data_IF_678732146424
#
_entry.id   IF_678732146424
#
_cell.length_a   1.000
_cell.length_b   1.000
_cell.length_c   1.000
_cell.angle_alpha   90.00
_cell.angle_beta   90.00
_cell.angle_gamma   90.00
#
_symmetry.space_group_name_H-M   'P 1'
#
loop_
_entity.id
_entity.type
_entity.pdbx_description
1 polymer ?
#
# COMPACT_ATOMS: atom_id res chain seq x y z
N UNK A 1 38.09 4.47 18.97
CA UNK A 1 37.09 5.83 18.39
C UNK A 1 35.74 4.37 18.50
N UNK A 2 35.21 5.33 19.77
CA UNK A 2 33.89 4.32 20.31
C UNK A 2 32.63 4.14 19.21
N UNK A 3 32.33 2.55 19.54
CA UNK A 3 31.14 2.16 19.41
C UNK A 3 29.27 3.04 19.66
N UNK A 4 29.39 4.03 19.63
CA UNK A 4 28.72 5.20 20.01
C UNK A 4 28.00 6.01 18.34
N UNK A 5 28.86 5.47 17.72
CA UNK A 5 28.39 6.52 15.91
C UNK A 5 28.12 6.03 15.12
N UNK A 6 27.74 4.84 15.08
CA UNK A 6 26.43 4.01 13.89
C UNK A 6 25.53 3.26 14.33
N UNK A 7 25.04 3.86 15.48
CA UNK A 7 23.79 3.70 15.32
C UNK A 7 22.60 4.53 15.13
N UNK A 8 22.70 4.90 14.63
CA UNK A 8 21.90 6.05 14.26
C UNK A 8 21.36 6.02 12.98
N UNK A 9 20.69 5.94 12.92
CA UNK A 9 19.41 5.78 11.69
C UNK A 9 19.47 6.49 10.22
N UNK A 10 20.25 4.86 9.64
CA UNK A 10 20.46 4.58 8.66
C UNK A 10 19.15 4.52 8.02
N UNK A 11 18.21 5.54 7.39
CA UNK A 11 17.38 5.32 6.43
C UNK A 11 18.01 4.83 5.19
N UNK A 12 17.68 3.24 4.92
CA UNK A 12 18.49 3.09 3.38
C UNK A 12 17.97 3.64 2.41
N UNK A 13 18.22 3.46 1.22
CA UNK A 13 17.58 4.13 0.66
C UNK A 13 16.05 3.32 -0.15
N UNK A 14 16.09 2.24 -0.36
CA UNK A 14 15.36 1.39 -0.09
C UNK A 14 13.94 1.98 0.47
N UNK A 15 14.03 2.42 1.78
CA UNK A 15 12.98 2.98 2.61
C UNK A 15 12.02 4.70 1.43
N UNK A 16 13.26 5.25 0.86
CA UNK A 16 12.42 6.37 0.33
C UNK A 16 12.27 5.90 -0.69
N UNK A 17 13.02 5.13 -1.71
CA UNK A 17 11.88 4.43 -2.91
C UNK A 17 11.05 4.00 -2.40
N UNK A 18 10.36 3.49 -1.45
CA UNK A 18 9.13 2.55 -1.19
C UNK A 18 8.04 3.37 -1.31
N UNK A 19 8.78 4.50 -0.07
CA UNK A 19 7.71 6.25 0.18
C UNK A 19 7.65 6.50 -0.89
N UNK A 20 8.25 6.70 -2.12
CA UNK A 20 8.15 7.88 -3.09
C UNK A 20 7.04 6.84 -4.20
N UNK A 21 7.36 5.59 -4.37
CA UNK A 21 6.05 4.58 -4.90
C UNK A 21 4.64 4.87 -4.12
N UNK A 22 4.81 4.97 -2.56
CA UNK A 22 3.91 4.75 -1.87
C UNK A 22 2.70 5.88 -2.58
N UNK A 23 3.43 7.43 -1.79
CA UNK A 23 3.07 8.86 -1.89
C UNK A 23 2.37 9.08 -3.06
N UNK A 24 3.23 8.30 -4.49
CA UNK A 24 2.90 8.35 -6.11
C UNK A 24 1.88 7.92 -6.15
N UNK A 25 1.33 6.42 -5.66
CA UNK A 25 0.03 5.90 -5.18
C UNK A 25 -0.71 6.52 -5.19
N UNK A 26 -0.53 7.38 -4.03
CA UNK A 26 -1.71 8.24 -3.10
C UNK A 26 -1.91 9.54 -3.82
N UNK A 27 -0.94 9.92 -4.37
CA UNK A 27 -1.82 11.24 -5.69
C UNK A 27 -2.34 10.84 -6.41
N UNK A 28 -2.13 9.79 -7.31
CA UNK A 28 -2.82 8.86 -7.99
C UNK A 28 -4.07 8.96 -8.30
N UNK A 29 -4.36 7.77 -7.05
CA UNK A 29 -5.61 7.83 -6.30
C UNK A 29 -6.44 8.89 -5.99
N UNK A 30 -5.76 9.87 -5.94
CA UNK A 30 -6.45 11.29 -4.75
C UNK A 30 -7.31 12.01 -6.37
N UNK A 31 -6.45 12.49 -7.10
CA UNK A 31 -6.72 12.59 -8.34
C UNK A 31 -7.91 11.74 -9.13
N UNK A 32 -7.75 10.64 -9.13
CA UNK A 32 -9.06 9.60 -9.43
C UNK A 32 -10.49 10.17 -8.49
N UNK A 33 -10.34 10.10 -7.58
CA UNK A 33 -11.54 10.52 -6.40
C UNK A 33 -11.60 11.44 -6.85
N UNK A 34 -11.51 12.92 -7.18
CA UNK A 34 -11.57 14.05 -7.62
C UNK A 34 -12.72 14.16 -8.79
N UNK A 35 -12.18 13.21 -9.50
CA UNK A 35 -12.81 13.40 -10.81
C UNK A 35 -14.01 11.84 -10.70
N UNK A 36 -14.08 11.13 -9.93
CA UNK A 36 -14.91 10.32 -9.86
C UNK A 36 -15.27 9.51 -8.68
N UNK A 37 -16.29 10.12 -7.71
CA UNK A 37 -16.59 9.61 -6.31
C UNK A 37 -15.86 8.24 -6.10
N UNK A 38 -15.27 6.99 -6.93
CA UNK A 38 -15.13 5.70 -6.97
C UNK A 38 -16.33 4.98 -5.87
N UNK A 39 -16.66 5.28 -4.73
CA UNK A 39 -17.14 4.82 -3.78
C UNK A 39 -18.63 5.25 -3.17
N UNK A 40 -19.77 4.81 -3.78
CA UNK A 40 -21.37 5.53 -3.59
C UNK A 40 -21.82 6.10 -2.39
N UNK A 41 -20.84 5.15 -1.23
CA UNK A 41 -21.72 4.59 0.23
C UNK A 41 -20.66 5.12 0.84
N UNK A 42 -19.52 6.28 0.72
CA UNK A 42 -18.15 6.65 1.54
C UNK A 42 -18.81 6.48 3.33
N UNK A 43 -19.92 7.35 3.32
CA UNK A 43 -20.94 7.88 5.14
C UNK A 43 -21.42 6.79 5.75
N UNK A 44 -20.79 4.94 4.97
CA UNK A 44 -21.35 3.96 5.56
C UNK A 44 -20.53 3.64 6.85
N UNK A 45 -19.71 4.39 7.25
CA UNK A 45 -19.07 3.90 8.52
C UNK A 45 -17.68 3.78 8.49
N UNK A 46 -17.11 2.90 9.29
CA UNK A 46 -15.56 2.61 9.62
C UNK A 46 -15.32 1.11 9.37
N UNK A 47 -14.14 0.68 8.87
CA UNK A 47 -13.93 -0.52 8.86
C UNK A 47 -12.98 -0.67 9.51
N UNK A 48 -12.33 -2.28 9.98
CA UNK A 48 -11.03 -2.41 10.69
C UNK A 48 -9.65 -2.57 9.39
N UNK A 49 -9.08 -1.72 9.56
CA UNK A 49 -8.01 -1.71 8.88
C UNK A 49 -6.55 -2.60 9.34
N UNK A 50 -6.33 -3.45 7.44
CA UNK A 50 -5.13 -4.63 7.94
C UNK A 50 -3.55 -3.69 8.52
N UNK A 51 -3.86 -2.12 7.92
CA UNK A 51 -2.27 -1.75 8.42
C UNK A 51 -2.07 -0.52 9.27
N UNK A 52 -3.56 0.26 9.84
CA UNK A 52 -3.48 0.98 10.84
C UNK A 52 -4.38 -0.26 12.34
N UNK A 53 -4.07 0.95 13.43
CA UNK A 53 -4.81 0.19 14.73
C UNK A 53 -6.10 0.94 14.79
N UNK A 54 -6.63 1.75 13.97
CA UNK A 54 -8.00 2.56 14.34
C UNK A 54 -8.60 2.24 12.94
N UNK A 55 -10.17 2.21 13.11
CA UNK A 55 -10.92 1.47 12.14
C UNK A 55 -10.79 2.84 11.02
N UNK A 56 -10.74 2.67 9.72
CA UNK A 56 -10.82 3.50 8.50
C UNK A 56 -12.31 3.46 7.60
N UNK A 57 -12.50 4.71 6.99
CA UNK A 57 -13.60 4.49 5.94
C UNK A 57 -13.12 4.23 4.80
N UNK A 58 -14.44 3.46 4.07
CA UNK A 58 -14.08 2.92 2.62
C UNK A 58 -12.68 3.06 2.11
N UNK A 59 -12.96 4.70 1.78
CA UNK A 59 -11.55 5.26 1.03
C UNK A 59 -10.09 5.07 1.31
N UNK A 60 -10.05 5.00 2.88
CA UNK A 60 -8.93 4.60 3.52
C UNK A 60 -8.82 3.12 3.34
N UNK A 61 -9.90 2.04 3.42
CA UNK A 61 -9.39 0.54 3.25
C UNK A 61 -9.07 0.82 1.45
N UNK A 62 -9.45 1.70 0.26
CA UNK A 62 -9.47 1.14 -1.02
C UNK A 62 -7.66 2.26 -0.72
N UNK A 63 -7.73 2.85 -0.43
CA UNK A 63 -6.48 3.43 -0.45
C UNK A 63 -5.01 2.30 -0.48
N UNK A 64 -5.46 2.01 0.97
CA UNK A 64 -4.96 0.97 1.91
C UNK A 64 -4.32 -0.29 0.18
N UNK A 65 -5.44 -0.94 -0.49
CA UNK A 65 -5.47 -2.06 -1.16
C UNK A 65 -4.53 -1.27 -2.64
N UNK A 66 -5.59 -0.34 -2.90
CA UNK A 66 -4.34 0.23 -3.92
C UNK A 66 -3.12 0.60 -4.09
N UNK A 67 -2.57 1.20 -2.70
CA UNK A 67 -1.14 1.82 -2.72
C UNK A 67 -0.06 0.60 -2.78
N UNK A 68 -0.66 -0.50 -1.76
CA UNK A 68 -0.15 -1.71 -1.16
C UNK A 68 0.39 -3.10 -2.52
N UNK A 69 -0.61 -2.61 -3.56
CA UNK A 69 -0.42 -3.09 -4.59
C UNK A 69 0.58 -2.52 -6.11
N UNK A 70 0.59 -0.90 -5.39
CA UNK A 70 2.12 -0.29 -6.48
C UNK A 70 3.25 -0.67 -5.53
N UNK A 71 3.25 -0.87 -3.93
CA UNK A 71 4.55 -0.79 -3.22
C UNK A 71 5.25 -2.51 -3.94
N UNK A 72 4.15 -3.14 -4.12
CA UNK A 72 4.27 -4.75 -3.92
C UNK A 72 5.19 -4.97 -4.88
N UNK A 73 4.42 -4.69 -6.10
CA UNK A 73 5.39 -4.22 -7.75
C UNK A 73 6.40 -3.42 -7.56
N UNK A 74 6.38 -2.40 -6.94
CA UNK A 74 7.69 -1.96 -7.12
C UNK A 74 9.27 -2.47 -6.67
N UNK A 75 8.63 -2.97 -5.17
CA UNK A 75 9.24 -4.13 -4.59
C UNK A 75 9.98 -5.60 -5.40
N UNK A 76 8.89 -6.04 -6.17
CA UNK A 76 9.29 -7.40 -6.92
C UNK A 76 10.10 -6.24 -8.09
N UNK A 77 9.72 -5.72 -8.38
CA UNK A 77 10.52 -4.74 -9.41
C UNK A 77 11.78 -4.53 -9.25
N UNK A 78 12.23 -4.55 -8.33
CA UNK A 78 13.69 -3.73 -7.78
C UNK A 78 14.31 -4.83 -7.56
N UNK A 79 13.86 -6.54 -6.65
CA UNK A 79 14.42 -7.67 -6.27
C UNK A 79 14.68 -7.84 -7.40
N UNK A 80 14.17 -8.26 -8.64
CA UNK A 80 14.38 -8.61 -9.78
C UNK A 80 14.91 -7.67 -10.75
N UNK A 81 15.72 -6.91 -10.62
CA UNK A 81 16.92 -6.33 -11.38
C UNK A 81 18.15 -6.59 -11.13
N UNK A 82 18.87 -7.21 -12.15
CA UNK A 82 19.84 -7.88 -12.72
C UNK A 82 21.58 -6.78 -11.09
N UNK A 83 21.29 -5.63 -11.02
CA UNK A 83 22.20 -4.93 -10.39
C UNK A 83 21.70 -5.12 -8.82
N UNK A 84 20.85 -5.70 -7.97
CA UNK A 84 19.86 -5.59 -6.73
C UNK A 84 20.62 -6.88 -5.88
N UNK A 85 21.27 -6.12 -4.94
CA UNK A 85 21.73 -6.79 -3.96
C UNK A 85 21.11 -7.01 -2.41
N UNK A 86 20.55 -8.52 -2.44
CA UNK A 86 19.79 -8.78 -1.51
C UNK A 86 20.31 -8.44 -0.09
N UNK A 87 21.94 -8.77 -0.09
CA UNK A 87 22.42 -8.84 1.18
C UNK A 87 22.74 -7.20 1.38
N UNK A 88 23.43 -6.30 0.58
CA UNK A 88 23.44 -4.78 0.64
C UNK A 88 22.22 -4.03 0.47
N UNK A 89 21.60 -4.36 0.19
CA UNK A 89 19.89 -3.42 0.07
C UNK A 89 18.69 -4.20 0.14
N UNK A 90 18.94 -4.05 1.84
CA UNK A 90 17.66 -4.59 2.30
C UNK A 90 16.50 -3.68 2.12
N UNK A 91 15.33 -4.14 2.01
CA UNK A 91 14.01 -3.33 1.82
C UNK A 91 12.94 -3.37 3.58
N UNK A 92 13.39 -2.07 3.62
CA UNK A 92 12.44 -1.52 4.87
C UNK A 92 11.80 -0.63 4.48
N UNK A 93 10.12 -0.84 5.34
CA UNK A 93 8.97 -0.38 5.12
C UNK A 93 8.54 0.52 6.85
N UNK A 94 7.90 1.43 5.98
CA UNK A 94 6.68 2.04 7.55
C UNK A 94 5.61 1.72 6.69
N UNK A 95 5.20 1.48 6.22
CA UNK A 95 3.51 0.94 5.62
C UNK A 95 2.89 0.44 7.24
N UNK A 96 3.27 -0.13 7.49
CA UNK A 96 2.28 -0.97 8.58
C UNK A 96 2.39 -0.22 10.20
N UNK A 97 1.41 0.41 10.64
CA UNK A 97 1.63 0.81 11.72
C UNK A 97 0.79 -0.11 13.01
N UNK A 98 -0.12 -0.99 12.26
CA UNK A 98 -0.59 -1.76 13.08
C UNK A 98 0.33 -3.00 13.54
N UNK A 99 1.42 -3.39 13.50
CA UNK A 99 2.54 -3.60 13.52
C UNK A 99 1.71 -5.42 13.39
N UNK A 100 1.19 -5.37 12.11
CA UNK A 100 0.39 -6.71 11.80
C UNK A 100 1.51 -7.72 10.83
N UNK A 101 1.90 -9.07 11.85
CA UNK A 101 2.95 -9.84 10.85
C UNK A 101 2.34 -10.63 9.58
N UNK A 102 1.13 -9.78 9.20
CA UNK A 102 0.93 -10.78 7.75
C UNK A 102 1.60 -10.33 6.62
N UNK A 103 1.33 -11.00 5.79
CA UNK A 103 2.52 -10.76 4.07
C UNK A 103 1.41 -9.82 3.77
N UNK A 104 2.02 -8.61 2.64
CA UNK A 104 1.27 -7.64 2.16
C UNK A 104 0.64 -8.21 0.97
N UNK A 105 0.69 -9.41 0.21
CA UNK A 105 -0.48 -10.52 0.22
C UNK A 105 -2.12 -10.38 1.00
N UNK A 106 -1.56 -11.04 2.03
CA UNK A 106 -2.88 -11.21 2.51
C UNK A 106 -3.65 -9.76 3.11
N UNK A 107 -2.61 -8.64 3.45
CA UNK A 107 -3.14 -7.34 4.01
C UNK A 107 -4.05 -6.60 2.71
N UNK A 108 -3.53 -7.03 1.43
CA UNK A 108 -3.98 -6.95 0.12
C UNK A 108 -5.22 -7.32 0.10
N UNK A 109 -5.78 -8.71 0.64
CA UNK A 109 -6.50 -9.31 0.05
C UNK A 109 -7.74 -9.31 1.44
N UNK A 110 -7.28 -8.71 2.63
CA UNK A 110 -8.05 -8.41 3.31
C UNK A 110 -8.93 -7.08 3.08
N UNK A 111 -7.64 -5.57 2.90
CA UNK A 111 -8.43 -4.41 2.05
C UNK A 111 -9.74 -5.13 1.01
N UNK A 112 -9.24 -5.93 0.01
CA UNK A 112 -9.88 -6.03 -1.04
C UNK A 112 -11.13 -6.63 -0.62
N UNK A 113 -11.45 -7.37 0.43
CA UNK A 113 -12.38 -8.10 0.84
C UNK A 113 -13.39 -7.33 1.58
N UNK A 114 -13.10 -6.32 2.21
CA UNK A 114 -13.74 -5.36 2.97
C UNK A 114 -14.31 -4.43 2.02
N UNK A 115 -13.33 -3.95 0.62
CA UNK A 115 -13.99 -2.84 -0.46
C UNK A 115 -15.42 -4.03 -0.74
N UNK A 116 -15.12 -5.18 -1.48
CA UNK A 116 -16.07 -6.26 -2.00
C UNK A 116 -17.52 -6.36 -1.61
N UNK A 117 -17.49 -6.32 -0.24
CA UNK A 117 -18.49 -7.01 0.92
C UNK A 117 -19.24 -5.61 1.36
N UNK A 118 -18.38 -4.38 1.10
CA UNK A 118 -18.80 -3.41 2.32
C UNK A 118 -19.12 -2.12 0.84
N UNK A 119 -18.54 -2.09 -0.12
CA UNK A 119 -18.63 -0.76 -1.14
C UNK A 119 -19.39 -0.69 -1.88
N UNK A 120 -20.24 0.16 -2.30
CA UNK A 120 -20.70 0.50 -3.50
C UNK A 120 -19.95 1.00 -4.84
N UNK A 121 -19.21 0.69 -5.49
CA UNK A 121 -18.26 0.71 -6.27
C UNK A 121 -18.84 1.53 -7.43
N UNK A 122 -18.65 2.75 -8.13
CA UNK A 122 -18.90 3.26 -9.57
C UNK A 122 -17.83 2.56 -10.60
N UNK A 123 -18.26 2.29 -11.86
CA UNK A 123 -17.80 1.68 -12.94
C UNK A 123 -16.47 1.77 -12.82
N UNK A 124 -15.85 2.84 -12.42
CA UNK A 124 -14.32 3.38 -12.77
C UNK A 124 -13.47 2.64 -11.47
N UNK A 125 -14.54 2.74 -9.82
CA UNK A 125 -13.83 2.47 -8.90
C UNK A 125 -14.00 0.55 -8.91
N UNK A 126 -14.97 -0.02 -9.68
CA UNK A 126 -14.47 -1.48 -10.27
C UNK A 126 -13.58 -2.09 -10.82
N UNK A 127 -13.64 -1.12 -12.01
CA UNK A 127 -11.99 -1.32 -12.82
C UNK A 127 -10.91 -0.88 -12.69
N UNK A 128 -11.17 -0.15 -11.61
CA UNK A 128 -9.50 0.41 -10.92
C UNK A 128 -8.95 -0.89 -9.86
N UNK A 129 -10.35 -1.20 -9.05
CA UNK A 129 -9.87 -2.21 -8.44
C UNK A 129 -9.46 -3.35 -8.66
N UNK A 130 -10.23 -4.13 -10.20
CA UNK A 130 -9.63 -5.56 -10.73
C UNK A 130 -8.13 -4.97 -11.25
N UNK A 131 -7.70 -3.89 -11.90
CA UNK A 131 -6.46 -3.89 -12.45
C UNK A 131 -5.16 -3.96 -11.17
N UNK A 132 -6.03 -3.42 -10.11
CA UNK A 132 -5.07 -3.03 -9.17
C UNK A 132 -4.69 -4.58 -8.65
N UNK A 133 -5.90 -5.42 -8.58
CA UNK A 133 -5.10 -6.84 -8.05
C UNK A 133 -4.76 -7.43 -9.39
N UNK A 134 -4.60 -7.30 -10.42
CA UNK A 134 -3.97 -7.75 -11.47
C UNK A 134 -2.20 -6.90 -11.42
N UNK A 135 -2.41 -6.12 -11.19
CA UNK A 135 -0.78 -5.34 -10.54
C UNK A 135 -0.38 -5.88 -9.64
N UNK A 136 -0.57 -6.51 -8.58
CA UNK A 136 -0.11 -7.10 -7.49
C UNK A 136 0.31 -8.27 -7.67
N UNK A 137 -0.67 -9.08 -8.29
CA UNK A 137 -0.04 -10.65 -8.44
C UNK A 137 0.50 -11.03 -9.95
N UNK A 138 0.56 -10.41 -11.22
CA UNK A 138 0.82 -10.38 -12.00
C UNK A 138 2.06 -9.35 -12.91
#
# INVERSE_FOLDING_TARGET
MNDLTIQYMTQIWTRYFENLAHEAGHNHLNMLFFIDPIILNEDSGTYKSPLRREARPLSGIYHAMFVLARTMRTLKKLRTHYDYDPILERVDTAYNNANNPASFEDKFYDCWNIILENAKLTDLGKKLMNSTKEMAFE
#
